data_IF_508665402278
#
_entry.id   IF_508665402278
#
_cell.length_a   1.000
_cell.length_b   1.000
_cell.length_c   1.000
_cell.angle_alpha   90.00
_cell.angle_beta   90.00
_cell.angle_gamma   90.00
#
_symmetry.space_group_name_H-M   'P 1'
#
loop_
_entity.id
_entity.type
_entity.pdbx_description
1 polymer ?
#
# COMPACT_ATOMS: atom_id res chain seq x y z
N UNK A 1 10.58 -11.38 -1.05
CA UNK A 1 10.64 -9.73 -0.93
C UNK A 1 11.02 -10.20 -3.14
N UNK A 2 9.53 -10.22 -3.05
CA UNK A 2 9.43 -10.01 -4.86
C UNK A 2 9.69 -9.13 -5.53
N UNK A 3 9.32 -7.94 -5.82
CA UNK A 3 9.83 -6.85 -6.23
C UNK A 3 9.62 -5.57 -5.77
N UNK A 4 10.16 -4.65 -5.86
CA UNK A 4 9.38 -2.83 -5.80
C UNK A 4 8.39 -2.58 -6.33
N UNK A 5 7.39 -2.29 -5.99
CA UNK A 5 6.20 -1.79 -7.37
C UNK A 5 5.74 -0.71 -7.18
N UNK A 6 6.01 0.22 -6.19
CA UNK A 6 6.02 1.78 -6.02
C UNK A 6 6.37 2.54 -4.99
N UNK A 7 6.68 4.02 -5.21
CA UNK A 7 7.18 5.10 -4.41
C UNK A 7 6.55 6.16 -4.20
N UNK A 8 5.55 6.42 -3.20
CA UNK A 8 4.65 7.20 -3.01
C UNK A 8 5.65 8.13 -1.85
N UNK A 9 5.31 9.41 -2.77
CA UNK A 9 5.89 10.61 -1.80
C UNK A 9 4.96 11.64 -1.27
N UNK A 10 4.83 11.66 0.20
CA UNK A 10 4.15 12.67 0.93
C UNK A 10 4.90 14.14 0.60
N UNK A 11 4.51 15.20 0.22
CA UNK A 11 5.44 16.09 0.04
C UNK A 11 4.98 17.16 1.32
N UNK A 12 3.79 17.14 1.52
CA UNK A 12 3.23 18.16 2.55
C UNK A 12 4.38 17.90 4.34
N UNK A 13 4.89 16.45 4.05
CA UNK A 13 5.37 16.00 4.96
C UNK A 13 7.18 15.64 5.07
N UNK A 14 7.46 15.65 4.06
CA UNK A 14 8.43 15.29 2.93
C UNK A 14 8.83 13.92 3.46
N UNK A 15 7.70 12.84 3.29
CA UNK A 15 7.92 11.39 3.54
C UNK A 15 7.93 10.94 2.42
N UNK A 16 8.97 9.91 2.02
CA UNK A 16 8.74 8.72 0.98
C UNK A 16 8.65 7.02 1.83
N UNK A 17 7.00 6.87 0.98
CA UNK A 17 7.06 5.32 1.54
C UNK A 17 7.40 4.77 0.11
N UNK A 18 7.97 3.21 0.24
CA UNK A 18 8.35 2.39 -0.56
C UNK A 18 7.24 0.88 -0.59
N UNK A 19 6.91 0.18 -1.69
CA UNK A 19 6.02 -0.83 -1.72
C UNK A 19 6.69 -1.61 -2.36
N UNK A 20 6.46 -2.84 -1.10
CA UNK A 20 7.03 -4.03 -1.99
C UNK A 20 5.91 -5.08 -2.13
N UNK A 21 6.13 -5.80 -3.40
CA UNK A 21 5.03 -7.17 -3.57
C UNK A 21 5.67 -8.24 -2.61
N UNK A 22 5.11 -8.88 -1.86
CA UNK A 22 5.49 -10.30 -1.37
C UNK A 22 4.51 -11.38 -1.59
N UNK A 23 4.85 -12.30 -1.07
CA UNK A 23 4.13 -13.70 -1.32
C UNK A 23 3.55 -14.37 0.13
N UNK A 24 2.31 -14.91 0.69
CA UNK A 24 2.81 -15.59 2.04
C UNK A 24 3.09 -17.18 1.51
N UNK A 25 4.21 -17.38 2.35
CA UNK A 25 4.72 -18.65 2.29
C UNK A 25 3.80 -19.74 3.81
N UNK A 26 3.62 -18.77 4.35
CA UNK A 26 2.87 -19.89 5.56
C UNK A 26 2.65 -18.99 7.05
N UNK A 27 2.26 -19.19 7.96
CA UNK A 27 1.57 -19.10 9.30
C UNK A 27 0.00 -18.35 9.30
N UNK A 28 -0.09 -17.30 10.14
CA UNK A 28 -1.29 -17.14 10.92
C UNK A 28 -1.51 -15.34 11.23
N UNK A 29 -2.94 -15.18 11.08
CA UNK A 29 -2.62 -13.75 11.76
C UNK A 29 -2.79 -13.42 12.94
N UNK A 30 -1.65 -12.36 13.50
CA UNK A 30 -1.37 -12.04 14.93
C UNK A 30 -1.24 -10.71 15.04
N UNK A 31 -2.42 -10.16 16.12
CA UNK A 31 -2.44 -9.07 16.59
C UNK A 31 -1.24 -8.68 17.08
N UNK A 32 -1.30 -7.14 17.41
CA UNK A 32 0.00 -6.37 18.68
C UNK A 32 -0.79 -5.33 19.25
N UNK A 33 0.18 -4.60 20.24
CA UNK A 33 -0.17 -3.79 21.03
C UNK A 33 -0.23 -2.20 19.86
N UNK A 34 0.73 -2.25 18.66
CA UNK A 34 -0.11 -1.42 17.44
C UNK A 34 -1.10 -1.60 16.57
N UNK A 35 -1.37 -2.97 16.35
CA UNK A 35 -2.70 -3.79 15.07
C UNK A 35 -3.42 -4.14 15.83
N UNK A 36 -4.68 -3.84 16.14
CA UNK A 36 -6.39 -4.05 17.04
C UNK A 36 -6.66 -5.55 15.79
N UNK A 37 -6.85 -5.22 14.33
CA UNK A 37 -7.41 -6.21 13.77
C UNK A 37 -6.51 -6.43 12.60
N UNK A 38 -6.49 -7.86 11.97
CA UNK A 38 -6.18 -8.14 10.67
C UNK A 38 -6.67 -8.58 9.64
N UNK A 39 -6.88 -8.37 8.51
CA UNK A 39 -8.13 -8.67 7.43
C UNK A 39 -7.41 -8.86 6.37
N UNK A 40 -7.94 -10.21 5.35
CA UNK A 40 -7.65 -10.11 3.98
C UNK A 40 -8.72 -9.33 2.95
N UNK A 41 -8.27 -8.79 2.64
CA UNK A 41 -8.99 -7.94 1.22
C UNK A 41 -8.87 -7.98 -0.40
N UNK A 42 -9.83 -8.22 -1.05
CA UNK A 42 -9.98 -8.21 -2.44
C UNK A 42 -9.53 -6.40 -3.12
N UNK A 43 -8.89 -6.33 -4.25
CA UNK A 43 -9.11 -5.04 -4.30
C UNK A 43 -10.32 -3.98 -4.29
N UNK A 44 -11.57 -4.68 -4.63
CA UNK A 44 -12.44 -3.63 -4.35
C UNK A 44 -12.80 -3.69 -3.03
N UNK A 45 -12.34 -3.81 -2.18
CA UNK A 45 -12.69 -3.88 -0.37
C UNK A 45 -11.41 -2.47 -0.32
N UNK A 46 -10.53 -2.67 -0.84
CA UNK A 46 -9.72 -1.86 -0.78
C UNK A 46 -9.52 -0.34 -1.09
N UNK A 47 -10.12 -0.66 -2.36
CA UNK A 47 -10.65 1.14 -2.41
C UNK A 47 -11.84 1.83 -2.13
N UNK A 48 -12.68 0.68 -1.47
CA UNK A 48 -14.09 1.35 -1.08
C UNK A 48 -13.39 1.91 0.66
N UNK A 49 -12.62 1.05 1.05
CA UNK A 49 -12.47 1.28 2.62
C UNK A 49 -11.26 2.14 3.07
N UNK A 50 -10.21 2.11 2.41
CA UNK A 50 -9.21 3.04 2.38
C UNK A 50 -8.98 4.18 1.66
N UNK A 51 -8.44 5.25 2.60
CA UNK A 51 -7.95 6.65 1.56
C UNK A 51 -7.66 6.35 0.15
N UNK A 52 -7.96 7.24 -0.41
CA UNK A 52 -7.10 6.84 -1.62
C UNK A 52 -5.77 6.78 -2.07
N UNK A 53 -5.16 7.67 -1.11
CA UNK A 53 -3.63 7.51 -1.47
C UNK A 53 -2.74 6.57 -0.58
N UNK A 54 -3.62 5.68 -0.29
CA UNK A 54 -3.52 4.15 0.43
C UNK A 54 -3.84 3.03 -0.31
N UNK A 55 -5.11 3.22 -1.13
CA UNK A 55 -5.56 2.61 -1.69
C UNK A 55 -4.83 2.61 -3.30
N UNK A 56 -4.55 3.32 -3.74
CA UNK A 56 -3.71 3.54 -4.83
C UNK A 56 -2.47 2.72 -4.90
N UNK A 57 -1.83 2.38 -3.31
CA UNK A 57 -0.93 1.90 -3.10
C UNK A 57 -0.74 0.20 -3.32
N UNK A 58 -1.92 -0.46 -2.97
CA UNK A 58 -2.32 -1.59 -3.10
C UNK A 58 -2.71 -1.65 -5.19
N UNK A 59 -3.47 -1.33 -4.87
CA UNK A 59 -3.97 -1.13 -6.45
C UNK A 59 -2.82 -1.01 -7.41
N UNK A 60 -1.94 -0.36 -7.81
CA UNK A 60 -0.63 -0.21 -8.37
C UNK A 60 0.35 -1.16 -8.12
N UNK A 61 0.67 -1.85 -6.59
CA UNK A 61 1.53 -2.98 -6.70
C UNK A 61 0.56 -4.70 -7.58
N UNK A 62 -0.11 -4.30 -7.86
CA UNK A 62 -1.17 -5.70 -8.52
C UNK A 62 -0.94 -5.63 -10.20
N UNK A 63 -0.18 -4.47 -10.76
CA UNK A 63 0.08 -4.30 -12.17
C UNK A 63 1.66 -4.55 -11.94
N UNK A 64 1.76 -5.03 -13.36
CA UNK A 64 2.88 -5.72 -13.66
C UNK A 64 3.83 -4.12 -14.69
N UNK A 65 5.11 -4.74 -14.53
CA UNK A 65 6.08 -3.50 -14.93
C UNK A 65 6.94 -2.45 -13.90
N UNK A 66 7.22 -1.53 -14.53
CA UNK A 66 8.20 -0.83 -13.98
C UNK A 66 7.45 -0.51 -12.24
N UNK A 67 8.08 0.45 -11.41
CA UNK A 67 7.15 0.55 -9.95
C UNK A 67 6.90 1.86 -10.57
N UNK A 68 5.56 2.44 -9.59
CA UNK A 68 4.66 3.18 -9.96
C UNK A 68 5.49 4.41 -9.35
N UNK A 69 5.48 5.71 -9.18
CA UNK A 69 6.14 6.61 -8.65
C UNK A 69 4.55 7.61 -9.04
N UNK A 70 4.35 8.13 -7.52
CA UNK A 70 3.20 9.25 -7.19
C UNK A 70 3.77 10.37 -6.58
N UNK A 71 3.23 10.95 -6.23
CA UNK A 71 2.89 12.39 -5.41
C UNK A 71 1.74 12.42 -4.84
N UNK A 72 1.66 12.93 -3.61
CA UNK A 72 0.63 13.38 -2.83
C UNK A 72 0.47 13.88 -1.43
N UNK A 73 -0.30 14.87 -1.28
CA UNK A 73 -0.57 15.78 0.13
C UNK A 73 -1.07 14.76 1.39
N UNK A 74 -1.13 14.18 0.92
CA UNK A 74 -1.61 12.67 2.57
C UNK A 74 -3.21 12.56 1.98
N UNK A 75 -3.87 13.24 1.34
CA UNK A 75 -5.10 12.89 1.27
C UNK A 75 -5.69 12.84 -0.27
N UNK A 76 -5.13 13.62 -1.42
CA UNK A 76 -5.19 13.01 -2.89
C UNK A 76 -3.90 13.57 -3.45
N UNK A 77 -3.90 12.70 -4.57
CA UNK A 77 -3.26 11.88 -5.43
C UNK A 77 -2.84 13.72 -6.14
N UNK A 78 -1.81 14.27 -6.47
CA UNK A 78 -1.00 15.22 -7.23
C UNK A 78 -1.02 15.18 -8.77
#
# INVERSE_FOLDING_TARGET
MDRLTGVYKNTSRGIVALVFRCRIEGGHEQLTDEASAVEWLTPDEVTSRMAEVYAVRVTDALLDGAPRVRTHDGRRLA
#
